data_IF_828943830665
#
_entry.id   IF_828943830665
#
_cell.length_a   1.000
_cell.length_b   1.000
_cell.length_c   1.000
_cell.angle_alpha   90.00
_cell.angle_beta   90.00
_cell.angle_gamma   90.00
#
_symmetry.space_group_name_H-M   'P 1'
#
loop_
_entity.id
_entity.type
_entity.pdbx_description
1 polymer ?
#
# COMPACT_ATOMS: atom_id res chain seq x y z
N UNK A 1 14.69 17.56 -5.50
CA UNK A 1 15.88 17.07 -4.78
C UNK A 1 16.50 16.06 -5.52
N UNK A 2 17.32 15.69 -5.60
CA UNK A 2 18.56 15.04 -6.62
C UNK A 2 18.61 13.97 -6.53
N UNK A 3 17.67 12.90 -6.84
CA UNK A 3 17.79 11.44 -6.90
C UNK A 3 19.51 10.89 -6.77
N UNK A 4 20.35 10.51 -6.06
CA UNK A 4 21.54 9.87 -5.71
C UNK A 4 21.41 8.90 -7.28
N UNK A 5 22.45 9.34 -7.54
CA UNK A 5 22.89 8.17 -9.32
C UNK A 5 23.35 6.93 -9.29
N UNK A 6 24.25 7.25 -7.49
CA UNK A 6 24.55 5.48 -7.14
C UNK A 6 24.19 5.32 -5.80
N UNK A 7 24.54 4.47 -5.22
CA UNK A 7 23.90 3.88 -3.58
C UNK A 7 25.49 2.35 -3.22
N UNK A 8 25.53 2.80 -2.24
CA UNK A 8 26.73 2.42 -2.18
C UNK A 8 26.41 1.15 -1.21
N UNK A 9 25.31 0.63 -0.58
CA UNK A 9 24.23 -0.28 -0.16
C UNK A 9 22.98 -0.34 -0.15
N UNK A 10 22.45 -1.56 0.30
CA UNK A 10 20.94 -1.99 0.16
C UNK A 10 20.91 -0.84 1.28
N UNK A 11 21.42 -0.54 2.25
CA UNK A 11 20.85 0.14 3.55
C UNK A 11 20.61 1.47 3.49
N UNK A 12 22.21 2.26 2.66
CA UNK A 12 22.11 3.47 2.22
C UNK A 12 20.35 3.84 1.67
N UNK A 13 20.31 2.99 0.61
CA UNK A 13 18.49 3.12 -0.62
C UNK A 13 17.53 3.18 0.29
N UNK A 14 17.59 2.37 1.70
CA UNK A 14 16.32 2.19 2.81
C UNK A 14 16.37 3.46 3.56
N UNK A 15 17.66 3.87 3.73
CA UNK A 15 17.82 5.39 4.49
C UNK A 15 17.19 6.24 4.00
N UNK A 16 18.18 6.39 2.43
CA UNK A 16 17.26 7.34 1.82
C UNK A 16 15.85 7.89 1.24
N UNK A 17 15.49 6.19 0.92
CA UNK A 17 13.60 5.95 1.10
C UNK A 17 12.86 7.07 2.03
N UNK A 18 13.51 6.03 3.51
CA UNK A 18 12.76 6.91 4.60
C UNK A 18 13.27 8.67 4.74
N UNK A 19 14.04 8.78 4.11
CA UNK A 19 14.62 10.14 4.43
C UNK A 19 13.81 10.99 2.91
N UNK A 20 13.62 10.79 2.37
CA UNK A 20 12.43 11.21 0.73
C UNK A 20 11.18 11.44 1.43
N UNK A 21 11.11 10.79 1.61
CA UNK A 21 9.45 10.26 2.13
C UNK A 21 9.00 11.49 2.94
N UNK A 22 9.92 12.27 3.87
CA UNK A 22 9.12 13.02 4.83
C UNK A 22 8.72 12.46 5.98
N UNK A 23 8.64 11.25 6.20
CA UNK A 23 8.21 10.41 7.08
C UNK A 23 8.97 10.46 8.39
N UNK A 24 8.72 10.33 9.53
CA UNK A 24 9.17 9.91 10.58
C UNK A 24 9.90 8.52 10.65
N UNK A 25 11.18 8.11 10.92
CA UNK A 25 11.27 6.67 11.33
C UNK A 25 10.08 6.09 12.13
N UNK A 26 9.44 6.55 13.37
CA UNK A 26 8.89 6.44 14.26
C UNK A 26 7.60 6.12 13.06
N UNK A 27 7.11 6.69 12.35
CA UNK A 27 5.74 6.48 11.65
C UNK A 27 5.94 4.86 10.57
N UNK A 28 7.08 5.52 10.48
CA UNK A 28 7.35 3.95 9.01
C UNK A 28 7.24 2.87 9.76
N UNK A 29 8.14 2.95 11.24
CA UNK A 29 8.27 1.30 11.76
C UNK A 29 6.47 1.10 12.58
N UNK A 30 6.00 1.81 13.07
CA UNK A 30 4.65 1.42 13.55
C UNK A 30 3.94 1.26 12.59
N UNK A 31 3.61 1.90 11.17
CA UNK A 31 3.42 0.97 9.93
C UNK A 31 3.49 -0.73 9.72
N UNK A 32 5.25 -1.04 9.75
CA UNK A 32 5.57 -2.19 9.97
C UNK A 32 5.73 -2.96 10.75
N UNK A 33 4.85 -2.86 11.98
CA UNK A 33 4.89 -3.40 13.44
C UNK A 33 4.15 -3.17 13.75
N UNK A 34 2.99 -3.29 13.22
CA UNK A 34 1.58 -2.49 13.81
C UNK A 34 1.40 -3.03 15.81
N UNK A 35 1.80 -4.53 15.56
CA UNK A 35 1.28 -5.43 16.48
C UNK A 35 2.48 -5.25 17.52
N UNK A 36 3.33 -4.77 17.82
CA UNK A 36 4.78 -3.87 18.17
C UNK A 36 4.64 -3.14 19.10
N UNK A 37 5.21 -3.02 20.04
CA UNK A 37 5.04 -1.31 20.78
C UNK A 37 6.00 -0.74 20.21
N UNK A 38 5.63 1.11 19.91
CA UNK A 38 6.19 2.06 19.04
C UNK A 38 7.53 1.89 19.26
N UNK A 39 8.24 1.98 20.64
CA UNK A 39 9.50 1.88 20.54
C UNK A 39 10.51 0.75 20.51
N UNK A 40 9.57 -0.15 20.58
CA UNK A 40 10.44 -1.46 19.93
C UNK A 40 10.53 -1.95 18.19
N UNK A 41 9.73 -1.30 17.77
CA UNK A 41 9.63 -1.25 16.42
C UNK A 41 10.49 -0.52 15.60
N UNK A 42 10.43 0.74 16.44
CA UNK A 42 11.55 1.70 16.15
C UNK A 42 12.82 1.36 15.82
N UNK A 43 13.43 0.40 17.22
CA UNK A 43 14.73 0.31 17.58
C UNK A 43 15.00 -0.43 16.61
N UNK A 44 13.73 -1.91 15.94
CA UNK A 44 13.81 -3.20 15.12
C UNK A 44 14.37 -1.88 13.70
N UNK A 45 13.76 -1.40 13.80
CA UNK A 45 13.51 -0.30 12.38
C UNK A 45 14.81 -0.21 12.02
N UNK A 46 15.63 1.14 13.05
CA UNK A 46 17.14 1.39 12.91
C UNK A 46 18.33 0.45 12.76
N UNK A 47 17.88 -1.17 13.33
CA UNK A 47 18.94 -1.60 13.29
C UNK A 47 18.81 -2.57 12.01
N UNK A 48 17.12 -2.70 10.92
CA UNK A 48 17.63 -3.33 10.10
C UNK A 48 18.19 -2.06 8.70
N UNK A 49 18.25 -0.81 9.44
CA UNK A 49 18.68 0.07 8.25
C UNK A 49 20.35 0.25 8.27
N UNK A 50 21.16 -0.27 9.21
CA UNK A 50 21.99 -0.32 9.78
C UNK A 50 22.83 -1.20 9.23
N UNK A 51 24.07 -0.93 8.16
CA UNK A 51 24.96 -2.12 7.78
C UNK A 51 25.19 -3.37 8.90
N UNK A 52 25.60 -2.83 9.83
CA UNK A 52 26.35 -3.73 10.81
C UNK A 52 25.11 -4.49 11.73
N UNK A 53 23.33 -4.30 11.53
CA UNK A 53 22.53 -4.72 12.24
C UNK A 53 22.62 -6.32 11.74
N UNK A 54 22.17 -7.37 12.68
CA UNK A 54 21.90 -8.39 12.66
C UNK A 54 20.44 -9.06 12.35
N UNK A 55 19.62 -7.50 11.84
CA UNK A 55 18.69 -7.75 11.07
C UNK A 55 18.51 -7.60 9.63
N UNK A 56 17.87 -8.12 8.56
CA UNK A 56 17.25 -7.57 7.46
C UNK A 56 15.77 -7.46 7.18
N UNK A 57 15.54 -6.84 6.57
CA UNK A 57 14.21 -6.63 6.15
C UNK A 57 13.65 -7.78 5.27
N UNK A 58 12.50 -8.12 5.14
CA UNK A 58 11.75 -9.00 4.42
C UNK A 58 11.90 -8.16 2.97
N UNK A 59 11.74 -8.93 1.88
CA UNK A 59 11.36 -8.67 0.78
C UNK A 59 9.94 -7.96 0.41
N UNK A 60 9.21 -8.75 1.13
CA UNK A 60 7.27 -7.75 1.41
C UNK A 60 7.52 -7.13 2.56
N UNK A 61 8.37 -7.08 2.78
CA UNK A 61 8.33 -5.43 4.07
C UNK A 61 8.74 -4.42 3.29
N UNK A 62 9.97 -4.20 1.95
CA UNK A 62 10.89 -3.40 1.61
C UNK A 62 9.82 -2.92 0.22
N UNK A 63 8.68 -3.82 -0.04
CA UNK A 63 7.65 -3.42 -1.01
C UNK A 63 6.46 -2.47 -0.35
N UNK A 64 6.13 -2.80 0.82
CA UNK A 64 5.40 -2.21 2.01
C UNK A 64 5.39 -0.65 2.11
N UNK A 65 7.31 -0.69 2.48
CA UNK A 65 7.34 0.32 2.47
C UNK A 65 7.71 1.76 1.69
N UNK A 66 8.20 0.90 0.02
CA UNK A 66 8.13 1.64 -0.91
C UNK A 66 6.71 2.15 -1.39
N UNK A 67 5.71 1.78 -0.62
CA UNK A 67 4.24 1.99 -0.92
C UNK A 67 3.97 2.87 -0.13
N UNK A 68 4.50 2.66 1.43
CA UNK A 68 4.04 3.69 2.47
C UNK A 68 4.81 5.17 2.47
N UNK A 69 5.74 5.08 1.71
CA UNK A 69 7.13 6.24 1.60
C UNK A 69 6.85 6.93 0.47
N UNK A 70 6.20 6.35 -0.52
CA UNK A 70 6.26 6.63 -2.14
C UNK A 70 7.43 7.20 -2.87
N UNK A 71 8.07 6.30 -1.95
CA UNK A 71 10.04 6.30 -2.58
C UNK A 71 10.64 5.15 -2.87
N UNK A 72 10.95 4.98 -4.09
CA UNK A 72 11.43 3.55 -4.62
C UNK A 72 12.79 3.51 -4.84
N UNK A 73 13.92 4.15 -3.98
CA UNK A 73 15.45 3.83 -4.04
C UNK A 73 15.95 2.93 -3.74
N UNK A 74 15.38 1.85 -3.12
CA UNK A 74 15.73 -0.07 -3.24
C UNK A 74 15.61 -0.49 -4.34
N UNK A 75 14.37 -0.10 -5.12
CA UNK A 75 13.95 -0.57 -6.42
C UNK A 75 14.71 -0.16 -7.55
N UNK A 76 15.35 1.13 -7.34
CA UNK A 76 16.66 1.72 -8.29
C UNK A 76 17.59 1.24 -8.07
N UNK A 77 18.17 0.50 -6.83
CA UNK A 77 19.18 0.00 -6.65
C UNK A 77 19.40 -1.62 -7.00
N UNK A 78 17.95 -2.07 -7.04
CA UNK A 78 18.14 -3.26 -7.38
C UNK A 78 17.69 -3.32 -8.66
N UNK A 79 17.87 -2.38 -9.47
CA UNK A 79 18.05 -2.65 -10.99
C UNK A 79 19.73 -1.82 -11.30
N UNK A 80 19.91 -1.66 -10.55
CA UNK A 80 21.40 -0.91 -10.59
C UNK A 80 22.52 -2.20 -10.74
N UNK A 81 22.01 -2.47 -9.66
CA UNK A 81 22.91 -3.97 -9.41
C UNK A 81 22.85 -5.11 -9.96
N UNK A 82 21.72 -5.15 -10.70
CA UNK A 82 21.57 -6.39 -11.55
C UNK A 82 21.64 -5.84 -13.12
N UNK A 83 22.13 -4.87 -13.78
CA UNK A 83 22.21 -4.09 -14.45
C UNK A 83 20.84 -4.19 -15.50
N UNK A 84 19.79 -3.68 -15.09
CA UNK A 84 18.80 -3.54 -15.34
C UNK A 84 18.16 -1.93 -15.74
N UNK A 85 17.42 -1.73 -17.17
CA UNK A 85 17.18 -0.24 -17.38
C UNK A 85 16.23 -0.03 -15.66
N UNK A 86 16.54 0.69 -15.21
CA UNK A 86 15.41 1.62 -14.07
C UNK A 86 14.55 1.52 -14.50
N UNK A 87 13.13 0.99 -13.98
CA UNK A 87 11.69 1.11 -14.17
C UNK A 87 11.25 2.21 -14.62
N UNK A 88 10.53 2.87 -15.42
CA UNK A 88 9.52 3.92 -15.70
C UNK A 88 8.48 3.62 -14.95
N UNK A 89 8.24 4.88 -14.20
CA UNK A 89 6.89 4.47 -13.40
C UNK A 89 5.67 4.96 -14.52
N UNK A 90 4.63 3.89 -14.28
CA UNK A 90 3.51 3.58 -15.50
C UNK A 90 2.94 5.44 -15.07
N UNK A 91 2.00 5.85 -16.81
CA UNK A 91 1.82 7.19 -16.40
C UNK A 91 1.18 7.33 -15.73
N UNK A 92 0.69 8.27 -15.20
CA UNK A 92 -0.55 8.87 -14.44
C UNK A 92 -2.03 8.28 -14.82
N UNK A 93 -2.02 8.45 -16.27
CA UNK A 93 -3.31 7.99 -16.64
C UNK A 93 -3.84 6.48 -16.72
N UNK A 94 -2.02 5.46 -16.32
CA UNK A 94 -2.78 4.33 -16.14
C UNK A 94 -3.35 3.63 -14.80
N UNK A 95 -2.78 4.80 -13.66
CA UNK A 95 -3.47 4.55 -12.32
C UNK A 95 -5.04 5.18 -12.42
N UNK A 96 -5.30 6.10 -13.55
CA UNK A 96 -6.39 6.55 -13.91
C UNK A 96 -7.61 5.40 -13.97
N UNK A 97 -6.89 4.46 -15.13
CA UNK A 97 -7.69 3.09 -15.53
C UNK A 97 -8.14 2.32 -14.05
N UNK A 98 -6.99 1.67 -13.47
CA UNK A 98 -7.27 1.01 -12.37
C UNK A 98 -8.22 1.97 -11.45
N UNK A 99 -8.62 3.20 -11.26
CA UNK A 99 -9.32 3.64 -9.71
C UNK A 99 -10.75 3.53 -10.58
N UNK A 100 -10.60 4.17 -12.01
CA UNK A 100 -11.99 4.24 -12.89
C UNK A 100 -12.72 2.40 -12.90
N UNK A 101 -11.85 1.45 -13.14
CA UNK A 101 -12.18 0.06 -12.65
C UNK A 101 -12.73 -0.32 -11.64
N UNK A 102 -11.64 0.28 -10.45
CA UNK A 102 -12.51 0.01 -9.45
C UNK A 102 -13.85 0.56 -8.75
N UNK A 103 -13.44 1.51 -9.42
CA UNK A 103 -15.04 2.57 -9.02
C UNK A 103 -16.24 1.93 -9.88
N UNK A 104 -16.23 1.38 -10.87
CA UNK A 104 -16.93 0.69 -11.61
C UNK A 104 -17.40 -0.25 -11.44
N UNK A 105 -16.59 -1.17 -10.31
CA UNK A 105 -16.73 -2.61 -9.72
C UNK A 105 -17.71 -2.37 -8.61
N UNK A 106 -17.46 -1.21 -7.88
CA UNK A 106 -18.28 -0.68 -6.59
C UNK A 106 -19.76 -0.40 -6.85
N UNK A 107 -19.67 0.36 -8.55
CA UNK A 107 -20.82 0.73 -8.19
C UNK A 107 -22.21 -0.33 -9.04
N UNK A 108 -21.15 -1.58 -9.80
CA UNK A 108 -21.73 -2.56 -9.76
C UNK A 108 -22.69 -3.52 -8.40
N UNK A 109 -21.88 -3.44 -7.86
CA UNK A 109 -22.05 -4.22 -6.45
C UNK A 109 -23.28 -3.02 -5.85
N UNK A 110 -22.44 -2.06 -5.95
CA UNK A 110 -24.09 -1.25 -4.90
C UNK A 110 -25.59 -1.19 -6.02
N UNK A 111 -25.72 -1.56 -7.10
CA UNK A 111 -26.58 -1.56 -8.22
C UNK A 111 -27.61 -3.03 -7.92
N UNK A 112 -26.69 -3.67 -7.74
CA UNK A 112 -26.91 -5.35 -7.52
C UNK A 112 -27.19 -5.14 -6.03
N UNK A 113 -26.58 -4.75 -5.28
CA UNK A 113 -27.46 -4.72 -4.10
C UNK A 113 -28.59 -3.92 -3.39
N UNK A 114 -28.65 -2.85 -4.22
CA UNK A 114 -29.88 -1.97 -3.82
C UNK A 114 -31.52 -2.57 -4.63
N UNK A 115 -31.29 -3.38 -6.13
CA UNK A 115 -31.88 -3.84 -6.49
C UNK A 115 -32.29 -5.48 -5.97
N UNK A 116 -31.53 -6.42 -4.79
CA UNK A 116 -32.02 -7.50 -4.03
C UNK A 116 -32.85 -6.55 -2.67
N UNK A 117 -32.54 -5.29 -2.40
CA UNK A 117 -32.91 -4.66 -1.31
C UNK A 117 -34.50 -4.28 -1.96
N UNK A 118 -34.76 -3.91 -3.34
CA UNK A 118 -35.94 -3.45 -3.51
C UNK A 118 -37.54 -4.51 -3.70
N UNK A 119 -36.37 -5.81 -4.09
CA UNK A 119 -37.26 -6.86 -4.24
C UNK A 119 -37.66 -7.92 -2.79
N UNK A 120 -36.56 -7.26 -1.99
CA UNK A 120 -37.05 -7.88 -0.21
C UNK A 120 -38.60 -6.91 -0.08
N UNK A 121 -38.10 -5.71 -0.31
CA UNK A 121 -38.89 -4.61 0.23
C UNK A 121 -40.92 -4.69 -0.41
N UNK A 122 -40.87 -5.51 -2.10
CA UNK A 122 -41.74 -5.61 -2.62
C UNK A 122 -42.43 -6.62 -2.48
N UNK A 123 -41.74 -7.84 -2.02
CA UNK A 123 -42.28 -8.87 -1.44
C UNK A 123 -42.82 -9.22 -0.04
N UNK A 124 -41.84 -8.12 0.98
CA UNK A 124 -42.46 -7.53 2.24
C UNK A 124 -44.10 -6.96 2.42
N UNK A 125 -44.19 -5.74 1.23
CA UNK A 125 -45.46 -5.26 0.99
C UNK A 125 -46.78 -6.55 0.44
N UNK A 126 -46.03 -7.32 -0.68
CA UNK A 126 -46.99 -8.12 -0.78
C UNK A 126 -47.70 -9.18 0.27
N UNK A 127 -46.71 -9.37 0.68
CA UNK A 127 -47.15 -10.24 2.12
C UNK A 127 -48.48 -10.00 3.13
N UNK A 128 -47.77 -8.41 3.47
CA UNK A 128 -48.65 -7.66 4.06
C UNK A 128 -49.99 -7.45 3.72
N UNK A 129 -49.89 -7.45 2.66
CA UNK A 129 -51.11 -6.76 1.63
C UNK A 129 -51.71 -8.22 2.12
N UNK A 130 -51.34 -9.44 1.73
CA UNK A 130 -52.23 -10.65 1.35
C UNK A 130 -52.70 -11.35 3.19
N UNK A 131 -51.87 -10.78 4.21
CA UNK A 131 -52.42 -11.05 5.14
C UNK A 131 -53.27 -10.29 6.07
N UNK A 132 -54.04 -9.42 5.49
CA UNK A 132 -55.15 -8.79 5.61
C UNK A 132 -56.28 -8.39 5.35
N UNK A 133 -56.20 -9.36 3.80
CA UNK A 133 -57.48 -9.60 2.94
C UNK A 133 -58.23 -11.36 3.80
N UNK A 134 -57.42 -12.01 4.47
CA UNK A 134 -57.68 -13.00 5.14
C UNK A 134 -58.20 -12.99 6.62
#
# INVERSE_FOLDING_TARGET
MQTKLFYEDEHEALQLMVSNSGKTIKEVASFLWPDMKPESAYAKLKTCLNPKGDESLRFGQVIALMRFCNSYEPLQFACDETMHARPDRKAPEDDVVKLTETIQTAADVLTKASAALERIQAQTLTMRSAKRAA
#
